data_IF_874357422041
#
_entry.id   IF_874357422041
#
_cell.length_a   1.000
_cell.length_b   1.000
_cell.length_c   1.000
_cell.angle_alpha   90.00
_cell.angle_beta   90.00
_cell.angle_gamma   90.00
#
_symmetry.space_group_name_H-M   'P 1'
#
loop_
_entity.id
_entity.type
_entity.pdbx_description
1 polymer ?
#
# COMPACT_ATOMS: atom_id res chain seq x y z
N UNK A 1 3.92 -39.05 1.49
CA UNK A 1 2.87 -37.93 0.81
C UNK A 1 3.24 -36.98 -0.29
N UNK A 2 2.49 -37.06 -1.13
CA UNK A 2 2.92 -36.61 -2.55
C UNK A 2 2.56 -35.26 -2.79
N UNK A 3 3.49 -34.16 -3.21
CA UNK A 3 2.92 -32.85 -2.78
C UNK A 3 2.50 -32.38 -3.96
N UNK A 4 1.23 -31.85 -3.85
CA UNK A 4 0.43 -31.19 -4.39
C UNK A 4 1.06 -30.04 -5.15
N UNK A 5 1.24 -30.29 -6.50
CA UNK A 5 2.18 -29.41 -7.37
C UNK A 5 1.25 -27.94 -7.64
N UNK A 6 1.17 -26.65 -6.83
CA UNK A 6 0.36 -25.65 -7.00
C UNK A 6 1.93 -24.42 -7.64
N UNK A 7 0.88 -23.78 -8.51
CA UNK A 7 2.09 -23.55 -9.46
C UNK A 7 1.65 -21.57 -9.28
N UNK A 8 1.66 -21.36 -7.75
CA UNK A 8 1.79 -19.73 -7.33
C UNK A 8 2.82 -19.00 -8.40
N UNK A 9 2.00 -18.11 -8.97
CA UNK A 9 2.91 -17.33 -10.17
C UNK A 9 3.02 -15.90 -10.16
N UNK A 10 2.20 -15.46 -8.78
CA UNK A 10 2.75 -14.39 -7.98
C UNK A 10 1.70 -13.84 -6.65
N UNK A 11 2.07 -12.49 -6.50
CA UNK A 11 0.54 -12.03 -5.90
C UNK A 11 -0.25 -11.12 -6.58
N UNK A 12 -1.19 -11.25 -6.49
CA UNK A 12 -2.52 -10.23 -7.76
C UNK A 12 -3.07 -8.97 -6.68
N UNK A 13 -2.97 -9.22 -5.60
CA UNK A 13 -3.57 -7.90 -4.26
C UNK A 13 -3.42 -8.30 -2.92
N UNK A 14 -3.31 -6.32 -2.74
CA UNK A 14 -3.05 -6.64 -1.01
C UNK A 14 -3.85 -5.89 0.00
N UNK A 15 -4.69 -6.40 1.09
CA UNK A 15 -5.85 -5.87 1.10
C UNK A 15 -4.60 -4.92 2.38
N UNK A 16 -5.01 -3.92 2.81
CA UNK A 16 -4.68 -2.52 4.09
C UNK A 16 -5.66 -2.10 4.40
N UNK A 17 -5.32 -2.72 5.64
CA UNK A 17 -6.57 -1.61 6.56
C UNK A 17 -6.47 -0.10 6.53
N UNK A 18 -7.14 0.71 6.42
CA UNK A 18 -7.24 2.03 7.53
C UNK A 18 -9.09 2.57 7.68
N UNK A 19 -8.68 3.55 8.35
CA UNK A 19 -10.13 4.44 8.58
C UNK A 19 -10.62 5.04 8.12
N UNK A 20 -9.66 6.23 7.13
CA UNK A 20 -10.04 7.22 6.14
C UNK A 20 -9.94 6.53 4.74
N UNK A 21 -11.10 6.11 3.68
CA UNK A 21 -10.61 5.87 2.22
C UNK A 21 -9.69 7.15 1.71
N UNK A 22 -10.86 8.08 2.05
CA UNK A 22 -10.91 9.50 1.28
C UNK A 22 -9.32 9.48 0.99
N UNK A 23 -8.80 10.12 2.52
CA UNK A 23 -7.65 10.50 2.97
C UNK A 23 -6.57 9.39 2.43
N UNK A 24 -6.97 8.16 2.50
CA UNK A 24 -5.80 7.15 2.41
C UNK A 24 -5.60 6.96 0.83
N UNK A 25 -6.75 6.99 0.19
CA UNK A 25 -6.47 7.25 -1.18
C UNK A 25 -5.62 8.05 -2.04
N UNK A 26 -6.16 9.15 -1.53
CA UNK A 26 -5.27 10.42 -1.63
C UNK A 26 -3.97 10.61 -1.44
N UNK A 27 -3.94 10.42 -0.22
CA UNK A 27 -2.01 9.72 -0.28
C UNK A 27 -1.46 8.94 -0.85
N UNK A 28 -2.15 7.50 -1.26
CA UNK A 28 -1.74 6.65 -1.81
C UNK A 28 -1.73 7.22 -3.88
N UNK A 29 -2.93 7.81 -4.02
CA UNK A 29 -2.47 8.30 -5.37
C UNK A 29 -1.97 9.47 -6.05
N UNK A 30 -2.18 10.63 -5.15
CA UNK A 30 -1.41 12.14 -5.04
C UNK A 30 -0.03 12.11 -4.80
N UNK A 31 0.34 11.33 -3.86
CA UNK A 31 1.34 11.79 -2.65
C UNK A 31 2.32 10.68 -3.19
N UNK A 32 2.08 9.35 -3.44
CA UNK A 32 2.82 8.56 -3.95
C UNK A 32 2.67 8.10 -5.55
N UNK A 33 1.82 8.75 -6.00
CA UNK A 33 2.07 8.21 -7.72
C UNK A 33 1.27 7.28 -7.88
N UNK A 34 0.79 6.63 -7.56
CA UNK A 34 -0.04 5.60 -7.49
C UNK A 34 -1.16 5.33 -7.97
N UNK A 35 -1.41 4.49 -9.81
CA UNK A 35 -3.14 4.99 -10.11
C UNK A 35 -4.02 4.31 -9.36
N UNK A 36 -4.84 5.50 -9.66
CA UNK A 36 -6.37 5.28 -8.50
C UNK A 36 -7.10 4.08 -9.91
N UNK A 37 -7.30 3.12 -9.69
CA UNK A 37 -8.47 2.25 -10.59
C UNK A 37 -9.84 2.35 -10.39
N UNK A 38 -10.44 2.31 -8.92
CA UNK A 38 -11.76 2.59 -8.23
C UNK A 38 -11.52 3.13 -6.97
N UNK A 39 -12.79 3.37 -6.78
CA UNK A 39 -12.86 4.24 -5.35
C UNK A 39 -14.03 4.31 -5.14
N UNK A 40 -14.69 4.13 -3.69
CA UNK A 40 -15.85 4.47 -3.06
C UNK A 40 -15.88 4.80 -1.63
N UNK A 41 -16.76 5.10 -0.89
CA UNK A 41 -16.57 5.40 0.48
C UNK A 41 -15.87 4.24 1.24
N UNK A 42 -16.28 3.16 0.67
CA UNK A 42 -15.45 2.29 1.90
C UNK A 42 -14.65 1.46 1.44
N UNK A 43 -13.65 2.06 -0.21
CA UNK A 43 -12.43 0.80 -0.26
C UNK A 43 -12.31 2.33 -1.41
N UNK A 44 -10.98 2.19 -1.62
CA UNK A 44 -10.36 2.06 -2.67
C UNK A 44 -9.45 1.02 -3.33
N UNK A 45 -9.21 0.80 -5.00
CA UNK A 45 -8.38 0.22 -5.18
C UNK A 45 -7.43 0.72 -6.23
N UNK A 46 -5.92 0.63 -6.30
CA UNK A 46 -4.86 1.33 -6.62
C UNK A 46 -3.93 0.24 -7.21
N UNK A 47 -3.32 0.55 -8.50
CA UNK A 47 -2.35 -0.77 -9.04
C UNK A 47 -1.05 0.26 -8.83
N UNK A 48 -0.50 -1.04 -8.31
CA UNK A 48 1.37 -1.12 -7.81
C UNK A 48 1.97 -1.91 -8.53
N UNK A 49 2.46 -1.87 -9.54
CA UNK A 49 3.23 -2.54 -10.49
C UNK A 49 2.64 -3.87 -11.02
N UNK A 50 1.56 -3.75 -11.04
CA UNK A 50 0.44 -5.00 -11.64
C UNK A 50 0.41 -5.69 -10.05
N UNK A 51 0.37 -5.42 -9.04
CA UNK A 51 -0.13 -5.60 -7.63
C UNK A 51 -1.47 -4.68 -6.95
N UNK A 52 -2.75 -5.19 -7.17
CA UNK A 52 -3.22 -4.08 -6.58
C UNK A 52 -3.41 -4.12 -5.26
N UNK A 53 -3.24 -2.92 -4.57
CA UNK A 53 -3.97 -2.43 -3.12
C UNK A 53 -4.89 -2.33 -2.96
N UNK A 54 -5.46 -2.72 -2.07
CA UNK A 54 -7.30 -2.50 -1.80
C UNK A 54 -7.24 -1.70 -0.58
N UNK A 55 -7.49 -0.41 -0.64
CA UNK A 55 -7.40 -0.02 0.90
C UNK A 55 -9.04 -0.42 1.50
N UNK A 56 -9.52 -0.22 2.58
CA UNK A 56 -10.59 -1.01 3.13
C UNK A 56 -10.98 -0.54 4.42
N UNK A 57 -12.16 -0.22 4.73
CA UNK A 57 -12.62 0.16 6.10
C UNK A 57 -12.61 -1.41 7.05
N UNK A 58 -12.00 -1.54 8.00
CA UNK A 58 -12.87 -2.77 9.02
C UNK A 58 -14.31 -3.28 9.13
N UNK A 59 -14.71 -4.05 8.33
CA UNK A 59 -16.23 -4.27 8.51
C UNK A 59 -17.32 -4.41 10.13
N UNK A 60 -15.65 -4.90 10.83
CA UNK A 60 -16.13 -4.99 12.27
C UNK A 60 -14.76 -4.40 13.34
N UNK A 61 -15.04 -4.35 14.29
CA UNK A 61 -14.14 -4.20 15.78
C UNK A 61 -12.64 -4.98 15.77
N UNK A 62 -13.11 -6.56 15.51
CA UNK A 62 -12.57 -7.12 15.65
C UNK A 62 -11.58 -7.45 14.59
N UNK A 63 -11.82 -7.12 13.54
CA UNK A 63 -10.81 -7.60 12.26
C UNK A 63 -10.06 -5.93 12.02
N UNK A 64 -10.06 -4.68 13.00
CA UNK A 64 -9.70 -3.91 13.09
C UNK A 64 -8.07 -4.37 13.66
N UNK A 65 -7.49 -4.00 13.01
CA UNK A 65 -5.77 -4.80 14.08
C UNK A 65 -4.65 -4.41 12.82
N UNK A 66 -3.64 -4.06 13.25
CA UNK A 66 -2.52 -3.70 12.57
C UNK A 66 -2.32 -5.12 11.65
N UNK A 67 -2.34 -4.46 10.25
CA UNK A 67 -2.52 -5.22 9.29
C UNK A 67 -0.89 -5.58 9.08
N UNK A 68 -0.05 -6.01 7.79
CA UNK A 68 1.03 -6.33 7.58
C UNK A 68 1.91 -4.69 6.80
N UNK A 69 2.89 -5.19 7.39
CA UNK A 69 4.02 -3.39 6.98
C UNK A 69 3.91 -3.85 4.91
N UNK A 70 4.10 -2.87 4.82
CA UNK A 70 3.90 -2.73 3.47
C UNK A 70 5.24 -2.16 2.85
N UNK A 71 6.39 -2.60 2.02
CA UNK A 71 7.45 -2.35 1.53
C UNK A 71 7.43 -1.74 0.26
N UNK A 72 7.80 -1.00 -0.44
CA UNK A 72 7.55 -0.29 -1.79
C UNK A 72 9.25 -0.24 -2.28
N UNK A 73 9.11 -0.90 -3.36
CA UNK A 73 10.61 -0.46 -4.46
C UNK A 73 10.23 0.75 -4.61
N UNK A 74 11.24 1.60 -4.52
CA UNK A 74 11.90 2.91 -5.98
C UNK A 74 13.58 3.12 -6.40
N UNK A 75 13.27 3.56 -7.14
CA UNK A 75 14.74 3.35 -7.96
C UNK A 75 15.31 4.26 -7.63
N UNK A 76 15.40 5.02 -6.51
CA UNK A 76 16.50 5.68 -5.92
C UNK A 76 16.18 6.40 -4.52
N UNK A 77 16.28 5.53 -3.57
CA UNK A 77 15.69 5.68 -2.18
C UNK A 77 16.16 7.48 -1.47
N UNK A 78 17.09 7.73 -1.86
CA UNK A 78 17.48 9.10 -1.26
C UNK A 78 16.34 10.31 -2.24
N UNK A 79 16.29 10.11 -3.57
CA UNK A 79 15.73 11.08 -4.16
C UNK A 79 13.93 10.94 -4.32
N UNK A 80 13.75 9.78 -3.57
CA UNK A 80 12.66 9.39 -3.54
C UNK A 80 12.28 9.94 -2.00
N UNK A 81 12.93 9.76 -0.62
CA UNK A 81 13.01 10.15 0.28
C UNK A 81 12.64 11.59 0.21
N UNK A 82 13.62 12.59 -0.36
CA UNK A 82 13.34 14.02 -0.06
C UNK A 82 12.42 14.47 -0.86
N UNK A 83 11.79 13.52 -1.83
CA UNK A 83 10.36 14.08 -2.75
C UNK A 83 9.38 14.04 -1.63
N UNK A 84 9.22 13.28 -0.93
CA UNK A 84 7.84 12.72 0.01
C UNK A 84 8.50 14.04 1.04
N UNK A 85 9.72 14.06 1.57
CA UNK A 85 9.92 15.11 2.39
C UNK A 85 8.87 16.38 2.18
N UNK A 86 9.70 16.91 1.02
CA UNK A 86 8.96 18.32 0.13
C UNK A 86 7.34 18.20 -0.14
N UNK A 87 6.92 16.84 0.52
CA UNK A 87 5.45 16.67 -0.26
C UNK A 87 4.20 16.88 1.37
N UNK A 88 5.51 16.85 2.28
CA UNK A 88 5.07 17.24 4.18
C UNK A 88 4.87 15.58 4.68
N UNK A 89 5.21 14.63 4.19
CA UNK A 89 5.40 13.35 4.51
C UNK A 89 6.14 13.18 5.79
N UNK A 90 5.58 12.85 6.45
CA UNK A 90 6.76 12.74 7.95
C UNK A 90 7.21 11.15 8.11
N UNK A 91 8.30 10.63 7.95
CA UNK A 91 9.46 9.70 8.58
C UNK A 91 9.51 9.47 9.53
N UNK A 92 10.16 8.30 10.63
CA UNK A 92 9.94 8.06 11.69
C UNK A 92 11.52 7.90 11.75
N UNK A 93 12.18 8.19 10.57
CA UNK A 93 13.76 7.74 10.44
C UNK A 93 14.11 8.33 9.07
N UNK A 94 15.68 8.33 9.16
CA UNK A 94 16.06 8.77 7.66
C UNK A 94 16.46 7.52 7.06
N UNK A 95 16.71 7.40 5.60
CA UNK A 95 17.06 5.75 5.22
C UNK A 95 18.39 5.26 5.63
N UNK A 96 18.49 4.20 5.44
CA UNK A 96 19.76 3.52 5.68
C UNK A 96 19.27 2.21 5.10
N UNK A 97 20.80 1.89 5.30
CA UNK A 97 20.76 0.34 4.40
C UNK A 97 20.96 -0.49 5.55
N UNK A 98 20.17 -1.21 4.63
CA UNK A 98 19.94 -2.75 5.83
C UNK A 98 20.79 -4.14 5.38
#
# INVERSE_FOLDING_TARGET
LTPISVAIQGITQLSIRVHDVASAARFYNETLGLPLLYSESNMALLDCGGIRLLLSVPEKPEFDHPGSTVYFRVADIESSYRSLLESGVEFSGKPHNS
#
